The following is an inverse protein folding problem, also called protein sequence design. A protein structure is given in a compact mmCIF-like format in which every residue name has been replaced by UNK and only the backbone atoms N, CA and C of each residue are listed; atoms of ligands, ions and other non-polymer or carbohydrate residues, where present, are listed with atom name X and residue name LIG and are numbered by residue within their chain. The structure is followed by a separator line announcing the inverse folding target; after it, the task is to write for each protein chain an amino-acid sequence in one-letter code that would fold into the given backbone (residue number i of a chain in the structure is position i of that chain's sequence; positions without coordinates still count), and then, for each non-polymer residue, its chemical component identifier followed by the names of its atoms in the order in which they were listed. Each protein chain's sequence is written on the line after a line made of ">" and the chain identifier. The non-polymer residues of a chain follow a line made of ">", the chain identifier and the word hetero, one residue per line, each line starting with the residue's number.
data_IF_617891538979
#
_entry.id   IF_617891538979
#
_cell.length_a   1.000
_cell.length_b   1.000
_cell.length_c   1.000
_cell.angle_alpha   90.00
_cell.angle_beta   90.00
_cell.angle_gamma   90.00
#
_symmetry.space_group_name_H-M   'P 1'
#
loop_
_entity.id
_entity.type
_entity.pdbx_description
1 polymer ?
#
# COMPACT_ATOMS: atom_id res chain seq x y z
N UNK A 1 4.21 38.26 -30.93
CA UNK A 1 4.36 36.99 -31.79
C UNK A 1 5.90 36.70 -31.35
N UNK A 2 6.52 36.15 -30.50
CA UNK A 2 7.33 35.44 -30.24
C UNK A 2 7.77 33.80 -30.34
N UNK A 3 7.99 33.33 -31.18
CA UNK A 3 8.58 32.13 -31.72
C UNK A 3 9.62 31.62 -30.89
N UNK A 4 9.27 31.10 -29.74
CA UNK A 4 10.68 30.38 -29.17
C UNK A 4 11.13 29.24 -29.86
N UNK A 5 12.20 29.01 -31.02
CA UNK A 5 12.62 27.81 -31.58
C UNK A 5 13.31 26.93 -30.53
N UNK A 6 12.10 25.50 -30.53
CA UNK A 6 12.68 24.18 -30.07
C UNK A 6 13.49 23.73 -30.99
N UNK A 7 14.85 24.49 -30.59
CA UNK A 7 16.22 23.82 -31.07
C UNK A 7 16.73 22.23 -30.51
N UNK A 8 15.87 21.59 -30.74
CA UNK A 8 16.06 20.16 -29.89
C UNK A 8 16.68 19.42 -30.79
N UNK A 9 18.26 19.19 -30.84
CA UNK A 9 18.96 18.40 -31.23
C UNK A 9 18.52 16.91 -30.19
N UNK A 10 18.34 15.99 -31.01
CA UNK A 10 18.28 14.43 -29.85
C UNK A 10 19.21 14.65 -28.75
N UNK A 11 19.18 14.04 -27.49
CA UNK A 11 20.03 13.83 -26.63
C UNK A 11 20.94 12.94 -27.04
N UNK A 12 22.41 13.28 -27.00
CA UNK A 12 23.58 12.48 -27.55
C UNK A 12 23.63 11.46 -26.50
N UNK A 13 23.34 9.93 -27.37
CA UNK A 13 23.63 8.80 -26.65
C UNK A 13 24.28 8.96 -25.72
N UNK A 14 24.49 8.18 -24.35
CA UNK A 14 25.65 8.26 -23.61
C UNK A 14 26.69 7.33 -24.14
N UNK A 15 27.47 7.99 -24.18
CA UNK A 15 28.91 7.62 -24.41
C UNK A 15 29.45 6.60 -23.31
N UNK A 16 29.66 6.43 -22.26
CA UNK A 16 30.06 5.81 -21.07
C UNK A 16 29.27 5.16 -20.45
N UNK A 17 29.46 4.17 -19.39
CA UNK A 17 29.09 3.26 -18.48
C UNK A 17 28.53 4.27 -16.96
N UNK A 18 29.85 5.65 -16.92
CA UNK A 18 29.85 6.53 -15.88
C UNK A 18 28.54 7.44 -16.02
N UNK A 19 28.13 7.34 -17.42
CA UNK A 19 27.19 8.38 -17.73
C UNK A 19 25.68 7.47 -17.87
N UNK A 20 25.88 6.63 -18.04
CA UNK A 20 24.61 5.44 -18.02
C UNK A 20 24.16 5.59 -16.31
N UNK A 21 25.23 5.38 -15.33
CA UNK A 21 25.00 5.32 -13.93
C UNK A 21 24.62 6.91 -13.58
N UNK A 22 25.15 8.01 -13.83
CA UNK A 22 24.77 8.88 -13.49
C UNK A 22 23.42 9.13 -14.07
N UNK A 23 22.73 8.78 -15.14
CA UNK A 23 21.10 8.74 -15.90
C UNK A 23 20.36 7.82 -14.72
N UNK A 24 20.95 6.31 -14.60
CA UNK A 24 19.77 5.68 -13.92
C UNK A 24 19.62 6.32 -12.52
N UNK A 25 20.81 7.03 -11.61
CA UNK A 25 20.96 7.36 -10.31
C UNK A 25 19.62 8.61 -10.41
N UNK A 26 19.94 9.61 -11.24
CA UNK A 26 19.32 11.18 -11.61
C UNK A 26 18.06 10.30 -11.94
N UNK A 27 17.70 9.51 -12.84
CA UNK A 27 16.03 8.76 -12.91
C UNK A 27 15.63 8.12 -11.98
N UNK A 28 16.41 7.09 -11.00
CA UNK A 28 15.72 6.85 -9.59
C UNK A 28 15.62 7.92 -8.35
N UNK A 29 16.46 9.28 -8.37
CA UNK A 29 16.39 10.56 -7.56
C UNK A 29 15.13 11.01 -7.92
N UNK A 30 14.57 11.16 -9.35
CA UNK A 30 13.54 11.57 -10.17
C UNK A 30 12.54 11.20 -9.20
N UNK A 31 12.32 9.25 -9.54
CA UNK A 31 11.40 8.74 -9.20
C UNK A 31 11.16 8.47 -7.31
N UNK A 32 12.25 8.54 -6.92
CA UNK A 32 12.07 8.57 -5.60
C UNK A 32 11.76 9.84 -4.89
N UNK A 33 12.05 11.13 -5.59
CA UNK A 33 11.51 12.37 -4.98
C UNK A 33 9.50 12.55 -5.35
N UNK A 34 9.76 12.02 -6.52
CA UNK A 34 8.04 11.67 -6.90
C UNK A 34 7.38 10.43 -5.90
N UNK A 35 7.99 9.96 -5.60
CA UNK A 35 7.86 8.76 -4.37
C UNK A 35 7.10 9.28 -3.02
N UNK A 36 5.86 9.36 -2.87
CA UNK A 36 5.28 9.24 -1.59
C UNK A 36 6.10 9.09 -0.58
N UNK A 37 6.51 9.76 0.55
CA UNK A 37 7.23 9.02 1.63
C UNK A 37 6.19 7.63 2.56
N UNK A 38 7.20 6.84 2.88
CA UNK A 38 6.86 5.31 3.23
C UNK A 38 6.44 5.59 4.81
N UNK A 39 5.51 5.01 5.63
CA UNK A 39 5.62 5.47 6.71
C UNK A 39 6.27 5.50 7.80
N UNK A 40 7.67 4.70 7.84
CA UNK A 40 8.70 4.58 8.82
C UNK A 40 9.39 6.15 8.48
N UNK A 41 9.61 6.65 7.39
CA UNK A 41 10.24 8.17 7.32
C UNK A 41 9.26 8.91 7.37
N UNK A 42 8.11 9.07 7.13
CA UNK A 42 7.09 9.98 7.91
C UNK A 42 7.09 10.33 9.04
N UNK A 43 6.80 8.44 9.77
CA UNK A 43 6.89 8.54 10.99
C UNK A 43 8.16 9.50 11.97
N UNK A 44 9.78 9.08 10.93
CA UNK A 44 10.67 9.38 11.36
C UNK A 44 10.72 10.75 11.40
N UNK A 45 10.02 11.62 10.48
CA UNK A 45 10.15 13.02 10.16
C UNK A 45 9.45 13.70 10.85
N UNK A 46 8.05 13.26 11.43
CA UNK A 46 7.37 13.59 12.49
C UNK A 46 7.68 13.21 14.45
N UNK A 47 8.83 12.14 14.52
CA UNK A 47 9.29 11.91 15.26
C UNK A 47 10.68 13.11 16.04
N UNK A 48 11.43 13.36 14.89
CA UNK A 48 12.05 14.21 14.63
C UNK A 48 11.89 15.62 14.92
N UNK A 49 10.53 15.93 14.76
CA UNK A 49 9.75 17.04 15.56
C UNK A 49 8.81 17.22 16.67
N UNK A 50 8.98 16.01 17.16
CA UNK A 50 7.92 15.64 18.47
C UNK A 50 8.79 16.17 19.82
N UNK A 51 10.21 16.37 19.38
CA UNK A 51 11.24 16.54 20.56
C UNK A 51 11.52 18.33 20.82
N UNK A 52 10.53 18.90 19.73
CA UNK A 52 10.97 20.69 19.71
C UNK A 52 9.18 20.85 20.57
N UNK A 53 8.08 20.21 20.50
CA UNK A 53 7.05 21.56 20.82
C UNK A 53 6.33 21.30 21.70
N UNK A 54 5.30 22.72 21.87
CA UNK A 54 4.96 23.11 22.55
C UNK A 54 3.06 22.56 22.37
N UNK A 55 2.08 22.53 23.21
CA UNK A 55 0.76 22.27 23.24
C UNK A 55 0.24 22.24 22.21
N UNK A 56 0.48 23.53 21.77
CA UNK A 56 -0.19 23.65 20.53
C UNK A 56 -0.14 23.08 19.24
N UNK A 57 1.43 22.47 18.71
CA UNK A 57 2.16 22.22 18.20
C UNK A 57 1.63 20.64 18.12
N UNK A 58 1.39 20.04 19.55
CA UNK A 58 0.94 18.85 19.38
C UNK A 58 0.02 18.28 19.05
N UNK A 59 -0.87 19.44 18.96
CA UNK A 59 -2.57 19.32 18.81
C UNK A 59 -2.77 19.52 17.06
N UNK A 60 -2.04 20.25 16.79
CA UNK A 60 -1.65 20.78 15.13
C UNK A 60 -0.95 19.12 14.25
N UNK A 61 -0.08 18.65 15.17
CA UNK A 61 0.52 17.59 14.66
C UNK A 61 -0.31 16.56 14.17
N UNK A 62 -1.57 16.12 15.06
CA UNK A 62 -2.17 14.63 15.70
C UNK A 62 -2.90 14.94 14.22
N UNK A 63 -3.60 15.95 13.31
CA UNK A 63 -4.71 16.50 12.40
C UNK A 63 -4.08 15.85 11.20
N UNK A 64 -2.92 16.71 11.10
CA UNK A 64 -1.89 16.25 10.17
C UNK A 64 -1.67 14.55 9.89
N UNK A 65 -1.28 14.19 11.12
CA UNK A 65 -0.62 12.68 11.16
C UNK A 65 -1.61 11.73 10.64
N UNK A 66 -3.37 11.73 11.16
CA UNK A 66 -4.70 11.22 11.26
C UNK A 66 -4.62 10.97 9.38
N UNK A 67 -4.59 12.40 8.56
CA UNK A 67 -4.71 12.94 7.88
C UNK A 67 -3.43 11.93 6.61
N UNK A 68 -2.53 11.64 6.80
CA UNK A 68 -1.09 11.07 6.31
C UNK A 68 -1.51 9.82 6.67
N UNK A 69 -1.79 9.44 7.81
CA UNK A 69 -1.71 7.71 7.69
C UNK A 69 -3.45 7.31 7.27
N UNK A 70 -4.30 8.43 6.76
CA UNK A 70 -5.76 7.87 6.46
C UNK A 70 -5.37 7.42 4.44
N UNK A 71 -4.29 8.75 4.05
CA UNK A 71 -4.00 8.65 2.91
C UNK A 71 -3.10 7.12 2.64
N UNK A 72 -2.29 6.55 3.32
CA UNK A 72 -2.18 4.80 3.02
C UNK A 72 -3.43 4.12 2.66
N UNK A 73 -4.37 4.58 3.38
CA UNK A 73 -5.13 3.63 3.47
C UNK A 73 -6.61 3.80 2.10
N UNK A 74 -6.37 5.10 1.69
CA UNK A 74 -7.28 5.71 0.67
C UNK A 74 -7.85 6.75 0.78
N UNK A 75 -8.58 7.45 -0.84
CA UNK A 75 -8.88 8.55 -0.76
C UNK A 75 -10.34 8.82 -0.15
N UNK A 76 -11.32 7.66 -0.15
CA UNK A 76 -12.09 8.04 1.19
C UNK A 76 -11.95 8.15 2.55
N UNK A 77 -11.07 7.73 3.12
CA UNK A 77 -10.27 7.39 4.24
C UNK A 77 -9.95 8.82 5.02
N UNK A 78 -9.29 9.36 3.60
CA UNK A 78 -8.64 10.61 3.68
C UNK A 78 -9.84 11.69 4.11
N UNK A 79 -10.57 12.13 3.31
CA UNK A 79 -12.12 12.31 3.43
C UNK A 79 -12.78 11.97 4.38
N UNK A 80 -12.78 10.79 4.80
CA UNK A 80 -13.26 10.63 6.20
C UNK A 80 -14.87 10.33 5.42
N UNK A 81 -14.86 9.73 4.73
CA UNK A 81 -16.77 9.53 3.78
C UNK A 81 -16.69 7.79 3.25
N UNK A 82 -17.92 7.63 3.10
CA UNK A 82 -18.15 6.53 2.73
C UNK A 82 -17.65 5.90 1.34
N UNK A 83 -17.98 5.07 0.81
CA UNK A 83 -17.76 4.96 -0.88
C UNK A 83 -18.74 5.52 -1.55
N UNK A 84 -20.24 5.51 -1.00
CA UNK A 84 -21.50 5.93 -1.37
C UNK A 84 -21.88 7.78 -1.20
N UNK A 85 -20.65 8.16 -0.28
CA UNK A 85 -21.06 9.20 -0.03
C UNK A 85 -21.26 10.39 -1.54
N UNK A 86 -22.40 11.21 -1.50
CA UNK A 86 -22.27 12.14 -1.98
C UNK A 86 -21.18 13.47 -2.52
N UNK A 87 -21.69 14.10 -3.33
CA UNK A 87 -20.77 14.79 -3.96
C UNK A 87 -20.55 15.94 -2.95
N UNK A 88 -21.80 16.55 -2.57
CA UNK A 88 -22.35 17.55 -0.82
C UNK A 88 -21.65 17.31 0.10
N UNK A 89 -21.42 15.69 0.76
CA UNK A 89 -20.87 15.38 1.76
C UNK A 89 -19.41 15.47 1.36
N UNK A 90 -19.13 14.82 0.49
CA UNK A 90 -17.56 15.29 0.17
C UNK A 90 -16.86 16.76 0.51
N UNK A 91 -17.49 17.41 -0.46
CA UNK A 91 -17.46 18.81 -0.49
C UNK A 91 -17.35 18.96 1.22
N UNK A 92 -18.73 18.82 1.91
CA UNK A 92 -18.16 19.35 3.36
C UNK A 92 -17.24 18.93 3.85
N UNK A 93 -17.24 17.45 4.34
CA UNK A 93 -15.78 16.81 4.63
C UNK A 93 -14.42 17.66 4.37
N UNK A 94 -14.30 18.16 3.43
CA UNK A 94 -12.78 18.27 2.23
C UNK A 94 -12.69 20.27 2.84
N UNK A 95 -13.58 20.55 3.19
CA UNK A 95 -13.83 21.81 3.70
C UNK A 95 -13.46 22.03 5.08
N UNK A 96 -13.89 21.12 5.88
CA UNK A 96 -13.70 20.86 7.67
C UNK A 96 -12.44 20.58 7.19
N UNK A 97 -11.74 19.30 7.07
CA UNK A 97 -10.37 19.06 7.29
C UNK A 97 -9.74 19.93 6.38
N UNK A 98 -9.36 20.68 5.30
CA UNK A 98 -8.26 21.67 4.83
C UNK A 98 -8.11 22.97 6.01
N UNK A 99 -9.34 23.31 6.68
CA UNK A 99 -9.24 24.28 7.69
C UNK A 99 -8.15 23.82 8.60
N UNK A 100 -8.44 22.74 9.14
CA UNK A 100 -7.36 22.00 9.94
C UNK A 100 -6.02 21.62 9.80
N UNK A 101 -6.09 21.49 8.38
CA UNK A 101 -4.42 21.05 7.96
C UNK A 101 -4.09 21.94 7.04
N UNK A 102 -4.44 23.36 7.11
CA UNK A 102 -3.73 24.42 5.94
C UNK A 102 -2.58 24.82 6.72
N UNK A 103 -1.24 24.46 6.09
CA UNK A 103 0.33 25.47 6.08
C UNK A 103 0.02 26.37 7.08
N UNK A 104 -0.74 27.25 6.76
CA UNK A 104 -0.67 28.67 7.53
C UNK A 104 -1.43 28.79 9.00
N UNK A 105 -1.96 27.93 8.99
CA UNK A 105 -2.69 27.75 10.32
C UNK A 105 -1.78 26.72 11.20
N UNK A 106 -1.42 25.82 10.46
CA UNK A 106 -0.58 24.41 11.28
C UNK A 106 0.96 24.59 11.02
N UNK A 107 1.62 24.50 11.99
CA UNK A 107 3.41 24.86 12.62
C UNK A 107 3.59 23.22 12.38
N UNK A 108 3.11 22.58 11.88
CA UNK A 108 3.75 20.95 10.98
C UNK A 108 4.18 20.87 9.91
N UNK A 109 5.52 20.87 9.85
CA UNK A 109 6.19 20.42 8.46
C UNK A 109 5.57 20.24 7.61
N UNK A 110 4.80 18.85 8.04
CA UNK A 110 4.24 17.93 6.96
C UNK A 110 2.68 18.52 6.99
N UNK A 111 2.29 19.52 7.34
CA UNK A 111 0.88 20.30 6.62
C UNK A 111 0.95 20.15 5.14
N UNK A 112 1.92 20.29 4.47
CA UNK A 112 1.82 20.74 2.94
C UNK A 112 1.41 19.51 2.44
N UNK A 113 2.27 18.62 2.86
CA UNK A 113 1.99 16.79 2.09
C UNK A 113 0.69 16.42 2.77
N UNK A 114 0.00 16.65 3.68
CA UNK A 114 -0.95 16.20 4.32
C UNK A 114 -2.06 17.17 3.22
N UNK A 115 -2.15 18.31 3.46
CA UNK A 115 -3.24 18.96 2.54
C UNK A 115 -3.20 18.82 0.82
N UNK A 116 -1.81 18.37 0.29
CA UNK A 116 -1.64 17.82 -0.78
C UNK A 116 -2.35 16.42 -1.31
N UNK A 117 -2.23 15.49 0.12
CA UNK A 117 -3.18 14.24 0.18
C UNK A 117 -4.51 13.81 -0.23
N UNK A 118 -5.10 15.71 0.51
CA UNK A 118 -6.50 15.65 1.19
C UNK A 118 -6.99 16.43 -0.35
N UNK A 119 -6.04 17.14 -1.13
CA UNK A 119 -6.50 17.87 -1.91
C UNK A 119 -6.73 16.29 -3.19
N UNK A 120 -5.98 15.70 -3.58
CA UNK A 120 -5.74 14.79 -4.43
C UNK A 120 -6.99 14.10 -4.32
N UNK A 121 -6.96 13.24 -3.40
CA UNK A 121 -8.26 12.29 -2.51
C UNK A 121 -9.71 13.26 -3.27
N UNK A 122 -9.64 14.73 -3.05
CA UNK A 122 -11.24 15.23 -2.93
C UNK A 122 -11.37 15.42 -4.46
N UNK A 123 -10.18 15.84 -5.45
CA UNK A 123 -10.19 15.92 -6.53
C UNK A 123 -10.48 14.22 -7.31
N UNK A 124 -10.10 13.41 -7.00
CA UNK A 124 -10.32 11.82 -7.52
C UNK A 124 -11.51 11.62 -7.48
N UNK A 125 -12.26 11.79 -6.31
CA UNK A 125 -13.58 11.28 -6.09
C UNK A 125 -14.66 12.45 -6.68
N UNK A 126 -14.15 13.68 -6.52
CA UNK A 126 -15.46 14.40 -6.76
C UNK A 126 -15.71 14.60 -8.64
N UNK A 127 -14.67 14.08 -10.00
CA UNK A 127 -14.75 13.30 -10.73
C UNK A 127 -15.57 12.48 -10.75
N UNK A 128 -16.60 11.83 -11.91
CA UNK A 128 -17.37 11.13 -11.84
C UNK A 128 -15.81 9.98 -12.67
N UNK A 129 -15.69 10.34 -13.87
CA UNK A 129 -14.66 9.51 -14.64
C UNK A 129 -13.47 9.23 -13.77
N UNK A 130 -12.29 10.38 -13.07
CA UNK A 130 -11.32 9.70 -12.19
C UNK A 130 -11.90 8.89 -10.98
N UNK A 131 -13.50 8.83 -10.24
CA UNK A 131 -13.72 8.50 -9.52
C UNK A 131 -14.00 6.26 -9.70
N UNK A 132 -14.85 6.60 -11.17
CA UNK A 132 -14.61 5.10 -12.03
C UNK A 132 -13.23 4.55 -12.31
N UNK A 133 -12.25 5.35 -12.01
CA UNK A 133 -11.24 4.22 -12.56
C UNK A 133 -10.52 4.17 -11.19
N UNK A 134 -10.67 4.95 -10.01
CA UNK A 134 -10.00 4.74 -9.02
C UNK A 134 -10.79 3.66 -8.24
N UNK A 135 -11.98 3.38 -8.02
CA UNK A 135 -12.85 2.31 -7.87
C UNK A 135 -12.93 0.79 -8.29
N UNK A 136 -12.36 0.91 -9.86
CA UNK A 136 -11.90 -0.14 -10.62
C UNK A 136 -10.66 -0.71 -10.30
N UNK A 137 -9.58 0.07 -10.03
CA UNK A 137 -8.53 -0.06 -9.27
C UNK A 137 -8.30 -0.89 -8.17
N UNK A 138 -8.97 -0.53 -7.07
CA UNK A 138 -9.44 -0.62 -5.76
C UNK A 138 -10.35 -2.53 -5.92
N UNK A 139 -11.18 -2.62 -7.03
CA UNK A 139 -11.39 -3.56 -7.30
C UNK A 139 -10.06 -4.97 -7.86
N UNK A 140 -9.77 -4.07 -8.46
CA UNK A 140 -8.14 -5.17 -8.87
C UNK A 140 -7.66 -5.73 -8.40
N UNK A 141 -6.65 -4.81 -7.09
CA UNK A 141 -6.18 -4.86 -6.22
C UNK A 141 -6.66 -5.64 -5.31
N UNK A 142 -8.15 -5.86 -4.85
CA UNK A 142 -8.57 -6.75 -4.13
C UNK A 142 -8.14 -7.98 -4.64
N UNK A 143 -9.15 -8.43 -5.97
CA UNK A 143 -9.02 -9.93 -6.54
C UNK A 143 -7.37 -10.20 -6.59
N UNK A 144 -6.54 -9.62 -7.21
CA UNK A 144 -5.15 -9.78 -7.06
C UNK A 144 -4.66 -10.22 -5.55
N UNK A 145 -5.21 -9.71 -4.22
CA UNK A 145 -4.92 -9.85 -3.23
C UNK A 145 -5.61 -10.77 -2.95
N UNK A 146 -6.58 -11.77 -3.26
CA UNK A 146 -7.79 -12.66 -2.70
C UNK A 146 -6.88 -14.12 -3.62
N UNK A 147 -6.30 -13.63 -4.96
CA UNK A 147 -5.90 -15.01 -5.71
C UNK A 147 -4.94 -15.34 -5.40
N UNK A 148 -3.78 -14.26 -4.37
CA UNK A 148 -2.42 -14.69 -3.80
C UNK A 148 -2.92 -15.56 -2.39
N UNK A 149 -3.57 -15.08 -1.77
CA UNK A 149 -4.00 -15.76 -0.30
C UNK A 149 -4.71 -16.69 -0.79
N UNK A 150 -5.60 -17.23 -1.63
CA UNK A 150 -5.78 -18.40 -2.21
C UNK A 150 -5.31 -19.42 -2.32
N UNK A 151 -4.11 -18.96 -3.37
CA UNK A 151 -3.13 -19.90 -4.28
C UNK A 151 -2.43 -19.97 -3.07
N UNK A 152 -1.95 -19.28 -1.69
CA UNK A 152 -1.01 -20.05 -0.45
C UNK A 152 -1.69 -20.85 -0.07
N UNK A 153 -3.31 -20.58 0.49
CA UNK A 153 -3.64 -21.72 0.98
C UNK A 153 -4.12 -23.11 0.59
N UNK A 154 -4.27 -23.03 -0.91
CA UNK A 154 -4.05 -24.71 -2.09
C UNK A 154 -3.38 -25.15 -1.65
N UNK A 155 -1.76 -24.34 -1.81
CA UNK A 155 -0.30 -24.89 -1.75
C UNK A 155 -0.15 -25.66 -0.39
N UNK A 156 -0.78 -25.41 0.91
CA UNK A 156 -0.84 -25.49 1.97
C UNK A 156 -2.09 -27.05 2.56
N UNK A 157 -2.96 -26.76 1.91
CA UNK A 157 -4.13 -28.39 1.77
C UNK A 157 -3.80 -28.90 0.86
N UNK A 158 -3.13 -28.96 -0.41
CA UNK A 158 -2.59 -29.52 -1.31
C UNK A 158 -1.52 -30.64 -0.51
N UNK A 159 -0.62 -29.97 0.19
CA UNK A 159 0.59 -30.86 1.05
C UNK A 159 -0.40 -31.83 2.15
N UNK A 160 -1.13 -31.02 2.74
CA UNK A 160 -1.61 -31.92 3.97
C UNK A 160 -2.55 -32.94 3.50
N UNK A 161 -3.18 -32.49 1.98
CA UNK A 161 -4.00 -34.14 1.45
C UNK A 161 -2.95 -35.14 1.07
N UNK A 162 -1.63 -34.55 0.86
CA UNK A 162 -0.78 -35.44 0.01
C UNK A 162 -0.38 -36.38 1.42
N UNK A 163 0.12 -35.69 2.42
CA UNK A 163 0.09 -36.20 3.77
C UNK A 163 -0.97 -37.33 4.57
N UNK A 164 -2.37 -37.07 4.48
CA UNK A 164 -3.37 -37.77 4.42
C UNK A 164 -3.09 -38.66 3.70
N UNK A 165 -3.09 -38.75 2.61
CA UNK A 165 -3.14 -40.22 1.50
C UNK A 165 -2.03 -41.01 1.51
N UNK A 166 -0.68 -40.19 1.72
CA UNK A 166 0.53 -41.31 2.32
C UNK A 166 0.13 -42.10 3.83
N UNK A 167 -0.52 -41.27 4.46
CA UNK A 167 -0.88 -42.31 5.83
C UNK A 167 -1.96 -43.37 5.61
N UNK A 168 -2.74 -43.08 4.52
CA UNK A 168 -3.43 -44.30 4.39
C UNK A 168 -3.10 -44.89 3.46
N UNK A 169 -1.59 -45.31 2.80
CA UNK A 169 -1.49 -46.23 2.03
C UNK A 169 0.15 -47.15 2.83
N UNK A 170 0.08 -46.83 3.79
CA UNK A 170 0.67 -47.79 4.44
C UNK A 170 -0.24 -49.25 5.04
N UNK A 171 -0.63 -49.94 4.39
CA UNK A 171 -1.43 -50.98 4.49
C UNK A 171 -1.36 -52.02 5.79
N UNK A 172 -2.32 -52.17 6.04
CA UNK A 172 -2.21 -52.91 7.83
C UNK A 172 -1.99 -54.44 7.31
N UNK A 173 -1.74 -54.85 5.94
CA UNK A 173 -1.16 -56.21 6.00
C UNK A 173 -0.47 -56.71 6.66
N UNK A 174 0.61 -56.38 6.76
CA UNK A 174 1.77 -56.80 7.43
C UNK A 174 1.53 -56.55 8.93
N UNK A 175 1.17 -55.79 9.56
CA UNK A 175 0.56 -55.85 10.75
C UNK A 175 -0.37 -57.09 11.46
N UNK A 176 -1.06 -57.51 10.76
CA UNK A 176 -1.86 -58.78 11.01
C UNK A 176 -1.05 -60.13 10.52
N UNK A 177 -0.45 -60.31 9.48
CA UNK A 177 0.49 -61.40 9.05
C UNK A 177 1.66 -61.37 10.54
N UNK A 178 1.85 -60.40 10.84
CA UNK A 178 2.87 -60.48 12.85
C UNK A 178 2.20 -61.09 13.97
N UNK A 179 0.51 -60.40 13.74
CA UNK A 179 -0.15 -60.93 15.22
C UNK A 179 -0.41 -62.70 14.97
N UNK A 180 -0.95 -62.60 13.41
CA UNK A 180 -0.81 -64.45 13.19
C UNK A 180 0.03 -64.94 13.81
N UNK A 181 1.03 -64.63 12.61
CA UNK A 181 2.61 -66.01 12.93
C UNK A 181 2.77 -66.11 14.73
N UNK A 182 2.13 -65.49 15.41
CA UNK A 182 2.30 -65.40 16.65
C UNK A 182 1.78 -66.37 17.60
N UNK A 183 0.22 -66.47 17.53
CA UNK A 183 -0.83 -67.23 17.29
C UNK A 183 -0.68 -68.51 17.82
N UNK A 184 -0.12 -68.64 16.50
CA UNK A 184 0.21 -70.20 15.65
C UNK A 184 1.51 -71.10 16.42
N UNK A 185 2.38 -70.44 16.77
CA UNK A 185 3.15 -70.95 17.62
C UNK A 185 3.66 -71.14 19.25
N UNK A 186 2.67 -70.52 19.98
CA UNK A 186 2.03 -70.87 21.18
C UNK A 186 0.71 -71.85 20.77
N UNK A 187 0.46 -73.05 20.88
CA UNK A 187 -0.23 -73.78 20.64
C UNK A 187 -1.49 -73.99 21.78
N UNK A 188 -2.78 -73.53 21.36
CA UNK A 188 -4.02 -73.79 21.83
C UNK A 188 -5.15 -74.12 20.38
#
# INVERSE_FOLDING_TARGET
>A
MAEREFSSAPPAIPATLADLQRIIEEGERMIEETRRPDASELERRTRLFGSLSTAEQRRCAAAVRRVLLAARKGYYSVLGVGRRASNAEVKRSYRQKALNVHPDRNLSPLAPEAFDALHEAYETITDPQSKREYDRRLKRKAIVRRNRVRRQFTALVHDTKAFVKFRSSQAPATFYLFLFASFFLLGI
#
